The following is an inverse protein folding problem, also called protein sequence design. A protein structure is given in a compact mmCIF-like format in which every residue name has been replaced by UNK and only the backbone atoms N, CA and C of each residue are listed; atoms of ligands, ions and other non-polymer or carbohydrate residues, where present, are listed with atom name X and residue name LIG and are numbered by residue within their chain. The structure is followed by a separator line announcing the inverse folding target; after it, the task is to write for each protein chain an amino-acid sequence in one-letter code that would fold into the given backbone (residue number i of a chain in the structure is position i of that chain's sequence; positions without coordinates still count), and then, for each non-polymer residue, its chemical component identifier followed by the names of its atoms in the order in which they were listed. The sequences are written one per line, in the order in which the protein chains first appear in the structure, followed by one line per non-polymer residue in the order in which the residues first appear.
data_IF_320603196674
#
_entry.id   IF_320603196674
#
_cell.length_a   1.000
_cell.length_b   1.000
_cell.length_c   1.000
_cell.angle_alpha   90.00
_cell.angle_beta   90.00
_cell.angle_gamma   90.00
#
_symmetry.space_group_name_H-M   'P 1'
#
loop_
_entity.id
_entity.type
_entity.pdbx_description
1 polymer ?
#
# COMPACT_ATOMS: atom_id res chain seq x y z
N UNK A 1 -23.89 -54.49 -70.64
CA UNK A 1 -22.64 -54.93 -69.87
C UNK A 1 -23.20 -53.97 -68.70
N UNK A 2 -22.96 -55.14 -67.52
CA UNK A 2 -21.95 -55.59 -67.08
C UNK A 2 -21.62 -54.42 -65.78
N UNK A 3 -21.49 -54.37 -64.75
CA UNK A 3 -21.64 -55.40 -63.56
C UNK A 3 -21.38 -54.52 -62.04
N UNK A 4 -22.06 -55.29 -61.41
CA UNK A 4 -22.34 -54.88 -59.83
C UNK A 4 -21.00 -55.02 -59.48
N UNK A 5 -20.50 -54.09 -58.57
CA UNK A 5 -19.73 -54.20 -57.25
C UNK A 5 -19.97 -53.66 -56.22
N UNK A 6 -20.07 -54.46 -54.81
CA UNK A 6 -20.38 -53.67 -53.84
C UNK A 6 -19.71 -53.28 -52.95
N UNK A 7 -19.27 -52.55 -51.57
CA UNK A 7 -18.88 -52.16 -50.83
C UNK A 7 -19.35 -52.23 -49.25
N UNK A 8 -19.50 -52.95 -48.72
CA UNK A 8 -20.34 -52.80 -47.28
C UNK A 8 -18.75 -52.11 -46.58
N UNK A 9 -19.36 -51.07 -45.55
CA UNK A 9 -19.03 -50.48 -44.46
C UNK A 9 -19.85 -50.05 -43.29
N UNK A 10 -20.54 -51.28 -42.49
CA UNK A 10 -21.59 -50.93 -41.16
C UNK A 10 -20.50 -50.60 -39.99
N UNK A 11 -20.61 -48.75 -40.36
CA UNK A 11 -20.11 -48.25 -39.00
C UNK A 11 -20.99 -48.33 -38.10
N UNK A 12 -20.37 -48.87 -36.74
CA UNK A 12 -21.28 -48.89 -35.66
C UNK A 12 -21.02 -47.63 -35.16
N UNK A 13 -22.20 -46.36 -35.54
CA UNK A 13 -22.06 -45.14 -34.34
C UNK A 13 -22.00 -45.10 -32.89
N UNK A 14 -20.80 -45.79 -32.23
CA UNK A 14 -21.16 -45.99 -30.43
C UNK A 14 -21.08 -44.51 -29.66
N UNK A 15 -22.60 -43.72 -29.46
CA UNK A 15 -22.68 -42.57 -28.95
C UNK A 15 -21.93 -42.58 -27.53
N UNK A 16 -20.50 -41.97 -27.35
CA UNK A 16 -20.08 -41.93 -26.18
C UNK A 16 -20.82 -40.44 -25.61
N UNK A 17 -21.60 -40.58 -24.71
CA UNK A 17 -21.83 -39.70 -23.94
C UNK A 17 -20.82 -39.53 -22.94
N UNK A 18 -19.70 -38.35 -23.16
CA UNK A 18 -18.99 -37.83 -22.22
C UNK A 18 -19.89 -37.12 -21.30
N UNK A 19 -19.72 -38.00 -20.56
CA UNK A 19 -20.43 -37.30 -19.06
C UNK A 19 -18.97 -36.19 -18.34
N UNK A 20 -18.92 -34.90 -18.60
CA UNK A 20 -18.22 -34.29 -18.21
C UNK A 20 -18.19 -34.19 -16.98
N UNK A 21 -17.49 -35.05 -15.89
CA UNK A 21 -17.41 -34.79 -14.70
C UNK A 21 -17.31 -33.58 -14.57
N UNK A 22 -17.67 -32.85 -13.54
CA UNK A 22 -17.66 -31.63 -12.56
C UNK A 22 -16.52 -31.79 -11.45
N UNK A 23 -15.42 -31.76 -11.62
CA UNK A 23 -14.09 -31.92 -10.62
C UNK A 23 -14.68 -30.55 -9.97
N UNK A 24 -14.64 -30.49 -8.33
CA UNK A 24 -15.37 -29.54 -7.83
C UNK A 24 -14.01 -28.54 -7.90
N UNK A 25 -13.54 -27.81 -8.68
CA UNK A 25 -12.15 -26.68 -8.31
C UNK A 25 -12.59 -26.69 -6.81
N UNK A 26 -11.53 -27.53 -5.68
CA UNK A 26 -11.02 -27.46 -4.38
C UNK A 26 -10.78 -25.61 -4.50
N UNK A 27 -11.64 -24.89 -3.72
CA UNK A 27 -11.15 -23.37 -3.66
C UNK A 27 -9.65 -23.59 -2.84
N UNK A 28 -8.89 -22.83 -3.68
CA UNK A 28 -7.52 -22.90 -2.84
C UNK A 28 -7.65 -22.40 -1.32
N UNK A 29 -7.15 -23.27 -0.37
CA UNK A 29 -6.99 -22.50 1.05
C UNK A 29 -6.23 -21.26 0.85
N UNK A 30 -6.98 -20.18 1.49
CA UNK A 30 -6.40 -18.97 1.72
C UNK A 30 -5.06 -19.24 2.70
N UNK A 31 -3.75 -18.69 2.08
CA UNK A 31 -2.56 -18.40 2.43
C UNK A 31 -2.27 -18.54 4.21
N UNK A 32 -1.27 -19.88 4.59
CA UNK A 32 -0.80 -19.06 5.22
C UNK A 32 0.06 -18.37 5.91
N UNK A 33 0.80 -17.78 7.07
CA UNK A 33 2.01 -16.73 7.21
C UNK A 33 2.29 -17.44 8.35
N UNK A 34 3.94 -17.28 7.86
CA UNK A 34 5.34 -17.33 9.15
C UNK A 34 5.20 -16.43 9.31
N UNK A 35 6.04 -16.39 10.58
CA UNK A 35 6.35 -14.98 11.43
C UNK A 35 7.62 -14.73 11.73
N UNK A 36 8.89 -13.83 11.01
CA UNK A 36 10.21 -13.48 11.49
C UNK A 36 10.16 -12.59 11.92
N UNK A 37 11.42 -12.16 12.52
CA UNK A 37 11.68 -11.07 13.17
C UNK A 37 12.85 -10.50 12.25
N UNK A 38 12.50 -9.27 11.59
CA UNK A 38 13.85 -8.91 11.10
C UNK A 38 14.69 -7.90 11.64
N UNK A 39 14.98 -7.32 12.81
CA UNK A 39 15.50 -7.07 13.62
C UNK A 39 14.59 -6.13 15.13
N UNK A 40 15.40 -6.17 16.00
CA UNK A 40 15.42 -5.36 17.42
C UNK A 40 16.00 -4.04 17.08
N UNK A 41 15.51 -2.69 16.44
CA UNK A 41 16.20 -1.89 16.39
C UNK A 41 15.01 -0.52 16.67
N UNK A 42 15.72 0.51 16.72
CA UNK A 42 14.79 1.71 17.13
C UNK A 42 13.80 1.47 18.45
N UNK A 43 13.27 2.68 18.91
CA UNK A 43 12.13 2.72 19.58
C UNK A 43 10.87 3.68 19.24
N UNK A 44 11.16 4.62 18.71
CA UNK A 44 10.39 5.68 17.90
C UNK A 44 9.80 5.49 16.74
N UNK A 45 8.60 5.95 16.30
CA UNK A 45 8.34 6.05 14.63
C UNK A 45 8.50 6.88 14.12
N UNK A 46 8.47 6.41 12.89
CA UNK A 46 9.41 6.86 11.47
C UNK A 46 8.63 6.39 10.20
N UNK A 47 9.14 6.58 9.73
CA UNK A 47 9.34 5.64 8.04
C UNK A 47 9.70 4.66 7.49
N UNK A 48 8.98 4.02 6.49
CA UNK A 48 8.75 2.74 6.41
C UNK A 48 9.33 2.48 4.57
N UNK A 49 9.75 1.93 4.04
CA UNK A 49 9.62 1.72 2.48
C UNK A 49 9.85 -0.06 2.54
N UNK A 50 9.43 -0.64 0.98
CA UNK A 50 9.70 -1.87 1.06
C UNK A 50 10.44 -2.05 -0.62
N UNK A 51 12.04 -1.93 -0.89
CA UNK A 51 11.98 -1.52 -2.21
C UNK A 51 13.70 -2.59 -2.12
N UNK A 52 13.72 -2.85 -3.34
CA UNK A 52 15.45 -3.57 -3.80
C UNK A 52 16.18 -2.11 -3.97
N UNK A 53 16.93 -2.31 -2.67
CA UNK A 53 17.50 -0.63 -2.17
C UNK A 53 19.26 -0.90 -3.02
N UNK A 54 19.17 -2.59 -3.54
CA UNK A 54 20.91 -2.71 -3.84
C UNK A 54 20.89 -3.19 -4.99
N UNK A 55 19.60 -3.33 -5.62
CA UNK A 55 19.79 -4.04 -7.23
C UNK A 55 19.84 -5.37 -6.93
N UNK A 56 20.28 -6.70 -5.84
CA UNK A 56 20.07 -7.76 -5.86
C UNK A 56 18.81 -8.68 -6.47
N UNK A 57 17.37 -7.57 -6.55
CA UNK A 57 16.02 -8.38 -7.02
C UNK A 57 15.64 -8.81 -5.97
N UNK A 58 15.71 -8.88 -5.21
CA UNK A 58 14.70 -8.93 -3.97
C UNK A 58 14.44 -7.74 -3.30
N UNK A 59 13.53 -7.59 -2.37
CA UNK A 59 13.26 -6.01 -1.36
C UNK A 59 13.86 -6.12 -0.40
N UNK A 60 14.26 -5.29 0.10
CA UNK A 60 14.56 -4.93 0.88
C UNK A 60 13.97 -4.20 2.05
N UNK A 61 13.82 -4.03 3.36
CA UNK A 61 13.22 -3.53 4.53
C UNK A 61 13.95 -2.07 5.18
N UNK A 62 13.42 -1.14 4.03
CA UNK A 62 13.74 0.14 4.50
C UNK A 62 13.40 1.10 6.29
N UNK A 63 13.48 1.44 6.77
CA UNK A 63 12.93 2.10 8.13
C UNK A 63 13.67 3.24 8.95
N UNK A 64 12.91 4.40 9.58
CA UNK A 64 13.07 5.47 10.44
C UNK A 64 12.59 5.56 11.64
N UNK A 65 13.57 6.48 12.02
CA UNK A 65 13.06 7.03 12.92
C UNK A 65 13.14 8.30 13.01
N UNK A 66 12.31 9.19 13.57
CA UNK A 66 12.57 10.68 13.43
C UNK A 66 13.81 11.25 13.07
N UNK A 67 15.00 10.83 12.75
CA UNK A 67 16.32 11.59 12.53
C UNK A 67 17.03 10.56 12.84
N UNK A 68 17.12 9.31 12.08
CA UNK A 68 17.79 8.06 12.02
C UNK A 68 17.72 6.80 11.29
N UNK A 69 18.01 6.21 10.29
CA UNK A 69 17.46 5.75 8.87
C UNK A 69 18.10 4.52 8.93
N UNK A 70 17.94 3.13 8.38
CA UNK A 70 18.61 1.91 8.50
C UNK A 70 17.63 1.43 7.44
N UNK A 71 18.76 0.44 6.54
CA UNK A 71 18.15 -0.56 5.58
C UNK A 71 18.54 -2.08 6.04
N UNK A 72 17.44 -2.99 5.61
CA UNK A 72 17.97 -4.84 6.01
C UNK A 72 17.79 -5.18 4.76
N UNK A 73 18.65 -6.19 4.17
CA UNK A 73 19.24 -6.55 3.33
C UNK A 73 18.44 -7.88 3.45
N UNK A 74 17.63 -8.17 2.60
CA UNK A 74 17.33 -9.56 2.65
C UNK A 74 18.26 -10.94 2.65
N UNK A 75 18.51 -11.44 3.79
CA UNK A 75 18.84 -12.70 2.99
C UNK A 75 18.79 -14.32 3.45
N UNK A 76 17.58 -14.08 3.75
CA UNK A 76 16.14 -15.55 3.75
C UNK A 76 15.55 -14.84 4.96
N UNK A 77 14.80 -15.57 5.26
CA UNK A 77 13.46 -15.11 6.15
C UNK A 77 13.87 -14.94 7.44
N UNK A 78 14.46 -15.65 8.12
CA UNK A 78 15.13 -15.70 9.13
C UNK A 78 16.83 -14.70 8.96
N UNK A 79 16.96 -14.16 8.32
CA UNK A 79 18.83 -13.58 8.18
C UNK A 79 17.88 -12.39 7.37
N UNK A 80 18.58 -11.41 7.96
CA UNK A 80 18.57 -9.88 7.90
C UNK A 80 19.48 -9.25 7.75
N UNK A 81 20.15 -8.56 6.81
CA UNK A 81 21.32 -7.80 7.37
C UNK A 81 21.42 -5.97 7.11
N UNK A 82 21.66 -5.85 8.55
CA UNK A 82 21.46 -4.58 9.03
C UNK A 82 22.28 -3.74 8.32
N UNK A 83 21.74 -2.79 7.82
CA UNK A 83 23.44 -1.24 6.96
C UNK A 83 22.42 0.17 7.81
N UNK A 84 23.68 1.00 7.59
CA UNK A 84 23.11 2.27 7.86
C UNK A 84 22.50 3.26 6.98
N UNK A 85 21.21 4.07 6.73
CA UNK A 85 21.16 4.59 5.36
C UNK A 85 21.55 6.32 5.53
N UNK A 86 21.40 6.90 7.18
CA UNK A 86 22.26 7.89 7.31
C UNK A 86 21.35 8.29 8.55
N UNK A 87 21.42 10.18 9.44
CA UNK A 87 21.06 10.56 10.35
C UNK A 87 20.84 11.99 10.06
N UNK A 88 20.23 12.66 10.63
CA UNK A 88 20.06 14.19 11.08
C UNK A 88 18.69 14.60 9.73
N UNK A 89 18.18 14.14 9.00
CA UNK A 89 16.87 14.56 8.02
C UNK A 89 15.51 14.10 8.92
N UNK A 90 14.67 14.88 8.92
CA UNK A 90 13.91 14.72 10.34
C UNK A 90 12.44 14.41 9.31
N UNK A 91 11.30 13.70 9.58
CA UNK A 91 10.55 13.40 9.29
C UNK A 91 9.51 13.12 10.94
N UNK A 92 8.36 12.92 10.59
CA UNK A 92 7.25 12.20 11.72
C UNK A 92 6.86 10.87 11.36
N UNK A 93 6.00 10.35 10.55
CA UNK A 93 6.18 9.42 10.22
C UNK A 93 6.28 8.86 8.45
N UNK A 94 5.68 9.84 8.04
CA UNK A 94 5.84 9.84 6.32
C UNK A 94 6.91 9.61 5.77
N UNK A 95 7.65 8.57 4.31
CA UNK A 95 8.26 9.00 3.93
C UNK A 95 8.09 7.27 2.87
N UNK A 96 8.89 7.88 1.51
CA UNK A 96 8.64 7.13 0.25
C UNK A 96 10.18 6.55 0.01
N UNK A 97 10.23 5.77 -1.29
CA UNK A 97 11.20 5.44 -1.96
C UNK A 97 11.23 5.54 -3.43
N UNK A 98 12.17 5.87 -3.81
CA UNK A 98 12.87 6.25 -5.79
C UNK A 98 13.74 6.78 -6.08
N UNK A 99 13.79 6.90 -7.17
CA UNK A 99 14.63 7.40 -8.01
C UNK A 99 14.57 8.78 -8.21
N UNK A 100 15.42 9.67 -7.34
CA UNK A 100 15.05 10.86 -6.95
C UNK A 100 15.84 11.71 -7.97
N UNK A 101 17.20 11.26 -8.37
CA UNK A 101 17.88 12.50 -8.87
C UNK A 101 18.08 11.57 -10.49
N UNK A 102 17.84 10.50 -10.70
CA UNK A 102 17.78 9.72 -11.97
C UNK A 102 18.65 9.38 -12.36
N UNK A 103 19.41 8.65 -11.22
CA UNK A 103 20.46 7.83 -11.42
C UNK A 103 20.31 6.74 -11.59
N UNK A 104 18.88 5.85 -11.79
CA UNK A 104 18.68 4.85 -11.43
C UNK A 104 18.69 4.06 -10.27
N UNK A 105 19.33 4.80 -9.29
CA UNK A 105 19.16 3.92 -8.02
C UNK A 105 18.06 4.72 -7.01
N UNK A 106 17.62 3.43 -6.06
CA UNK A 106 16.33 4.05 -5.40
C UNK A 106 16.90 4.93 -4.12
N UNK A 107 16.84 5.85 -4.29
CA UNK A 107 16.94 7.00 -2.88
C UNK A 107 15.74 6.95 -1.79
N UNK A 108 16.08 7.55 -0.54
CA UNK A 108 15.19 7.43 0.72
C UNK A 108 14.54 8.68 0.68
N UNK A 109 13.12 9.44 0.93
CA UNK A 109 12.59 10.42 0.66
C UNK A 109 12.19 10.36 2.57
N UNK A 110 12.49 11.21 3.49
CA UNK A 110 12.32 11.66 4.47
C UNK A 110 11.85 12.78 5.26
N UNK A 111 10.34 13.36 4.27
CA UNK A 111 9.67 14.64 5.12
C UNK A 111 10.70 15.73 4.56
N UNK A 112 11.65 16.09 5.58
CA UNK A 112 12.15 17.12 5.09
C UNK A 112 13.70 17.63 4.77
N UNK A 113 14.00 16.09 3.88
CA UNK A 113 15.35 15.87 3.17
C UNK A 113 15.01 14.24 2.49
N UNK A 114 16.38 13.99 2.14
CA UNK A 114 16.11 12.33 1.31
C UNK A 114 17.67 12.03 2.01
N UNK A 115 18.35 10.94 1.19
CA UNK A 115 19.37 10.40 1.19
C UNK A 115 19.17 9.59 -0.08
N UNK A 116 20.49 10.33 -1.12
CA UNK A 116 20.71 9.58 -2.22
C UNK A 116 21.51 8.33 -2.13
N UNK A 117 21.34 7.20 -2.34
CA UNK A 117 22.17 6.26 -2.87
C UNK A 117 23.30 6.65 -3.87
N UNK A 118 24.24 5.98 -3.24
CA UNK A 118 25.56 6.10 -4.01
C UNK A 118 25.75 5.27 -5.06
N UNK A 119 24.91 4.13 -5.28
CA UNK A 119 24.91 2.94 -5.71
C UNK A 119 26.03 2.16 -5.73
N UNK A 120 26.42 1.89 -4.32
CA UNK A 120 26.66 0.88 -3.14
C UNK A 120 26.46 0.97 -2.04
N UNK A 121 25.39 0.77 -1.84
CA UNK A 121 24.46 0.79 -0.52
C UNK A 121 24.89 -0.12 0.17
N UNK A 122 25.60 -1.31 0.56
CA UNK A 122 26.26 -1.93 1.65
C UNK A 122 28.09 -1.12 1.67
N UNK A 123 28.69 -0.77 1.30
CA UNK A 123 29.85 -0.30 1.54
C UNK A 123 29.98 0.99 1.52
N UNK A 124 29.01 2.18 0.82
CA UNK A 124 29.54 3.41 0.91
C UNK A 124 28.08 4.14 1.35
N UNK A 125 27.98 5.13 2.41
CA UNK A 125 26.79 5.82 2.93
C UNK A 125 25.99 6.18 2.02
N UNK A 126 24.70 6.68 2.10
CA UNK A 126 24.59 7.16 1.62
C UNK A 126 24.61 8.86 1.66
N UNK A 127 24.26 10.00 1.08
CA UNK A 127 24.59 11.17 0.85
C UNK A 127 23.37 11.73 1.41
N UNK A 128 23.38 12.71 2.15
CA UNK A 128 22.07 13.43 2.84
C UNK A 128 21.73 14.83 2.09
N UNK A 129 20.77 15.04 2.11
CA UNK A 129 20.13 16.65 1.18
C UNK A 129 19.25 16.90 1.98
N UNK A 130 18.87 18.36 1.98
CA UNK A 130 17.79 18.96 2.54
C UNK A 130 16.97 19.57 1.48
N UNK A 131 15.54 18.81 1.72
CA UNK A 131 14.74 19.32 0.14
C UNK A 131 13.64 20.77 0.19
N UNK A 132 14.04 21.25 1.59
CA UNK A 132 12.98 22.49 2.05
C UNK A 132 11.51 22.14 2.09
N UNK A 133 11.45 20.62 2.30
CA UNK A 133 10.03 20.41 2.36
C UNK A 133 9.34 20.56 3.95
N UNK A 134 8.04 20.41 4.25
CA UNK A 134 7.44 19.99 5.30
C UNK A 134 8.14 18.38 6.31
N UNK A 135 7.56 18.44 7.59
CA UNK A 135 8.21 17.45 7.98
C UNK A 135 6.65 16.93 8.29
N UNK A 136 6.18 15.59 7.27
CA UNK A 136 5.49 15.61 7.14
C UNK A 136 4.89 14.43 7.80
N UNK A 137 3.60 13.92 7.78
CA UNK A 137 2.50 12.48 8.80
C UNK A 137 2.77 11.86 7.56
N UNK A 138 2.11 11.97 6.33
CA UNK A 138 2.28 10.89 5.44
C UNK A 138 2.72 11.76 4.02
N UNK A 139 3.50 10.68 3.50
CA UNK A 139 3.81 11.20 2.33
C UNK A 139 3.27 10.25 0.61
N UNK A 140 3.39 10.22 -0.37
CA UNK A 140 3.52 9.45 -1.62
C UNK A 140 4.25 10.26 -2.85
N UNK A 141 4.73 9.34 -3.32
CA UNK A 141 5.28 9.96 -4.61
C UNK A 141 4.58 9.57 -5.69
N UNK A 142 4.59 10.48 -6.78
CA UNK A 142 3.57 10.15 -7.90
C UNK A 142 4.32 11.51 -9.25
N UNK A 143 3.56 10.71 -10.01
CA UNK A 143 3.55 11.74 -11.62
C UNK A 143 2.71 12.80 -11.01
N UNK A 144 2.34 13.45 -10.17
CA UNK A 144 1.41 14.42 -9.81
C UNK A 144 0.96 14.92 -11.59
N UNK A 145 2.06 15.94 -11.86
CA UNK A 145 2.03 16.61 -12.90
C UNK A 145 2.35 16.27 -14.36
N UNK A 146 2.04 14.79 -14.54
CA UNK A 146 2.17 14.32 -16.08
C UNK A 146 3.62 14.57 -17.01
N UNK A 147 4.23 15.36 -15.83
CA UNK A 147 5.60 15.34 -16.94
C UNK A 147 6.55 14.13 -17.20
N UNK A 148 6.04 13.04 -16.15
CA UNK A 148 6.71 11.69 -16.53
C UNK A 148 7.34 11.45 -15.25
N UNK A 149 7.32 12.36 -14.42
CA UNK A 149 8.36 11.83 -13.33
C UNK A 149 7.76 12.06 -12.18
N UNK A 150 7.82 11.49 -10.78
CA UNK A 150 7.62 11.24 -9.98
C UNK A 150 7.88 12.80 -8.54
N UNK A 151 7.26 13.36 -8.30
CA UNK A 151 7.11 14.53 -6.97
C UNK A 151 6.53 13.77 -6.20
N UNK A 152 6.34 14.42 -4.91
CA UNK A 152 5.80 13.94 -3.60
C UNK A 152 4.87 15.04 -3.15
N UNK A 153 3.20 14.16 -2.77
CA UNK A 153 2.66 14.91 -2.22
C UNK A 153 2.79 14.27 -1.02
N UNK A 154 2.87 15.18 -0.02
CA UNK A 154 2.77 15.56 1.49
C UNK A 154 1.53 15.97 2.37
N UNK A 155 1.39 15.41 3.05
CA UNK A 155 0.55 16.39 4.59
C UNK A 155 1.21 16.87 5.39
N UNK A 156 0.60 17.90 6.15
CA UNK A 156 1.31 17.90 7.60
C UNK A 156 -0.12 18.71 8.50
N UNK A 157 0.04 18.31 10.05
CA UNK A 157 -0.76 18.18 10.76
C UNK A 157 -0.58 19.37 11.41
N UNK A 158 1.05 19.75 10.92
CA UNK A 158 1.36 21.15 12.17
C UNK A 158 0.89 21.91 12.23
N UNK A 159 0.21 22.66 13.63
CA UNK A 159 -0.32 24.08 13.59
C UNK A 159 0.33 25.09 12.55
N UNK A 160 1.41 25.32 12.53
CA UNK A 160 2.52 25.87 12.20
C UNK A 160 1.94 25.97 10.68
N UNK A 161 1.42 24.80 9.59
CA UNK A 161 1.74 24.67 8.33
C UNK A 161 0.32 23.06 8.53
N UNK A 162 -0.53 23.77 8.49
CA UNK A 162 -1.82 22.54 8.34
C UNK A 162 -1.97 22.62 6.61
N UNK A 163 -1.61 21.60 5.97
CA UNK A 163 -1.90 21.64 4.52
C UNK A 163 -1.84 20.10 3.89
N UNK A 164 -2.50 20.57 2.74
CA UNK A 164 -1.76 18.92 1.71
C UNK A 164 -1.59 19.82 0.64
N UNK A 165 -0.18 19.51 -0.24
CA UNK A 165 0.53 20.11 -0.69
C UNK A 165 1.73 18.63 -1.60
N UNK A 166 1.92 19.34 -2.65
CA UNK A 166 2.28 18.62 -3.32
C UNK A 166 3.89 19.14 -3.88
N UNK A 167 4.96 18.59 -3.83
CA UNK A 167 6.37 19.40 -4.31
C UNK A 167 6.76 19.02 -5.86
N UNK A 168 6.96 19.70 -6.30
CA UNK A 168 7.68 19.73 -7.53
C UNK A 168 9.61 19.60 -7.06
N UNK A 169 9.74 18.54 -7.60
CA UNK A 169 11.11 18.24 -7.42
C UNK A 169 12.19 19.26 -8.91
N UNK A 170 12.76 20.10 -8.66
CA UNK A 170 13.74 20.87 -9.98
C UNK A 170 14.79 19.54 -10.41
N UNK A 171 15.04 20.50 -11.46
CA UNK A 171 15.50 19.77 -12.48
C UNK A 171 17.39 19.57 -11.60
N UNK A 172 17.35 19.50 -10.55
CA UNK A 172 18.64 19.97 -10.06
C UNK A 172 17.98 19.45 -8.27
N UNK A 173 17.71 17.96 -8.36
CA UNK A 173 16.81 17.84 -6.66
C UNK A 173 17.88 18.11 -5.68
N UNK A 174 19.28 19.14 -5.84
CA UNK A 174 19.84 18.97 -4.38
C UNK A 174 19.08 20.88 -3.96
N UNK A 175 18.63 21.29 -5.39
CA UNK A 175 17.99 23.01 -4.76
C UNK A 175 16.60 22.79 -4.16
N UNK A 176 16.04 23.42 -3.33
CA UNK A 176 14.88 23.51 -2.71
C UNK A 176 14.09 23.00 -3.98
N UNK A 177 13.08 22.14 -3.38
CA UNK A 177 11.70 22.02 -4.14
C UNK A 177 10.79 23.03 -3.71
N UNK A 178 9.86 22.73 -4.85
CA UNK A 178 9.08 24.23 -4.90
C UNK A 178 7.59 23.55 -4.18
N UNK A 179 6.83 24.40 -3.65
CA UNK A 179 5.28 24.00 -2.59
C UNK A 179 4.58 24.36 -3.72
N UNK A 180 3.08 23.81 -3.78
CA UNK A 180 2.48 23.88 -4.64
C UNK A 180 1.33 23.31 -3.52
N UNK A 181 0.30 23.81 -3.13
CA UNK A 181 -0.65 23.62 -2.18
C UNK A 181 -1.96 22.83 -2.93
N UNK A 182 -2.42 22.26 -2.25
CA UNK A 182 -3.75 21.36 -2.56
C UNK A 182 -4.75 21.36 -1.72
N UNK A 183 -4.49 21.41 -0.54
CA UNK A 183 -5.54 21.93 0.05
C UNK A 183 -5.48 21.92 1.94
N UNK A 184 -6.11 22.01 3.09
CA UNK A 184 -6.18 21.76 4.15
C UNK A 184 -5.49 20.30 4.57
N UNK A 185 -4.77 20.51 5.47
CA UNK A 185 -3.98 19.13 6.20
C UNK A 185 -5.20 18.67 6.97
N UNK A 186 -5.27 17.08 7.97
CA UNK A 186 -5.42 16.63 8.48
C UNK A 186 -4.40 15.33 9.25
N UNK A 187 -4.45 14.58 10.21
CA UNK A 187 -3.62 13.84 11.12
C UNK A 187 -2.80 12.98 9.63
N UNK A 188 -3.51 12.50 8.58
CA UNK A 188 -3.20 11.44 8.01
C UNK A 188 -4.20 10.95 7.07
N UNK A 189 -3.56 10.80 5.96
CA UNK A 189 -4.77 10.50 4.91
C UNK A 189 -4.43 10.68 2.94
N UNK A 190 -3.54 10.95 2.89
CA UNK A 190 -2.93 10.42 1.67
C UNK A 190 -2.16 8.99 1.76
N UNK A 191 -1.52 8.61 2.42
CA UNK A 191 -0.47 7.15 2.02
C UNK A 191 -1.70 6.55 2.71
N UNK A 192 -1.18 4.99 2.00
CA UNK A 192 -0.11 4.94 1.33
C UNK A 192 -0.24 5.18 0.01
N UNK A 193 -1.06 5.01 -1.01
CA UNK A 193 -1.65 5.11 -2.59
C UNK A 193 -2.40 6.06 -2.76
N UNK A 194 -2.70 7.16 -2.10
CA UNK A 194 -3.68 8.28 -2.31
C UNK A 194 -3.53 9.38 -3.40
N UNK A 195 -3.16 8.67 -4.88
CA UNK A 195 -2.96 9.61 -5.75
C UNK A 195 -3.29 8.58 -7.23
N UNK A 196 -4.32 9.73 -8.03
CA UNK A 196 -4.83 8.73 -9.38
C UNK A 196 -5.61 9.33 -9.92
N UNK A 197 -5.89 8.86 -11.12
CA UNK A 197 -6.74 9.60 -12.08
C UNK A 197 -8.85 8.87 -11.75
N UNK A 198 -9.30 9.76 -10.91
CA UNK A 198 -10.49 9.58 -10.28
C UNK A 198 -11.88 9.85 -10.89
N UNK A 199 -11.64 10.55 -11.72
CA UNK A 199 -12.90 11.36 -12.88
C UNK A 199 -12.63 10.86 -14.16
N UNK A 200 -11.57 9.93 -14.51
CA UNK A 200 -10.96 9.76 -15.91
C UNK A 200 -10.66 10.48 -16.96
N UNK A 201 -10.50 11.69 -16.76
CA UNK A 201 -9.49 12.96 -17.67
C UNK A 201 -8.41 13.05 -17.73
N UNK A 202 -7.38 12.07 -17.18
CA UNK A 202 -5.80 11.88 -17.59
C UNK A 202 -5.60 12.67 -16.88
N UNK A 203 -6.13 13.41 -15.53
CA UNK A 203 -4.43 13.89 -14.46
C UNK A 203 -5.04 12.76 -13.36
N UNK A 204 -3.69 13.26 -12.58
CA UNK A 204 -4.20 12.52 -11.35
C UNK A 204 -4.34 13.84 -10.53
N UNK A 205 -5.76 12.61 -9.62
CA UNK A 205 -6.11 13.19 -8.40
C UNK A 205 -5.47 13.37 -7.22
N UNK A 206 -5.90 13.70 -5.84
CA UNK A 206 -5.40 13.65 -4.39
C UNK A 206 -6.54 13.05 -3.38
N UNK A 207 -6.87 11.96 -2.76
CA UNK A 207 -7.82 11.22 -2.04
C UNK A 207 -7.02 11.85 -0.67
N UNK A 208 -7.32 12.74 0.36
CA UNK A 208 -6.90 12.81 1.49
C UNK A 208 -8.39 13.03 2.81
N UNK A 209 -8.25 11.29 2.92
CA UNK A 209 -8.84 10.59 3.69
C UNK A 209 -10.62 11.04 3.24
N UNK A 210 -11.38 11.59 3.90
CA UNK A 210 -12.46 12.52 3.93
C UNK A 210 -12.75 13.44 3.12
N UNK A 211 -11.88 13.68 2.23
CA UNK A 211 -12.42 14.53 0.39
C UNK A 211 -11.38 14.02 -0.46
N UNK A 212 -11.86 14.33 -1.92
CA UNK A 212 -10.72 14.04 -2.50
C UNK A 212 -10.60 15.51 -3.82
N UNK A 213 -9.23 15.47 -4.13
CA UNK A 213 -9.12 16.97 -4.91
C UNK A 213 -8.82 16.62 -6.42
N UNK A 214 -9.75 16.75 -7.31
CA UNK A 214 -9.28 16.95 -8.76
C UNK A 214 -8.55 18.12 -9.32
N UNK A 215 -7.14 17.98 -9.72
CA UNK A 215 -6.93 18.66 -10.52
C UNK A 215 -7.17 18.99 -11.61
N UNK A 216 -8.07 20.30 -11.26
CA UNK A 216 -9.29 20.82 -12.63
C UNK A 216 -8.63 21.24 -13.52
N UNK A 217 -7.71 22.05 -13.41
CA UNK A 217 -6.43 22.44 -14.79
C UNK A 217 -5.35 21.11 -15.64
N UNK A 218 -5.19 20.10 -14.79
CA UNK A 218 -4.73 19.36 -15.39
C UNK A 218 -2.90 19.59 -15.49
N UNK A 219 -2.68 20.53 -14.70
CA UNK A 219 -1.65 20.58 -14.10
C UNK A 219 -0.94 21.33 -12.55
N UNK A 220 -2.05 20.90 -12.52
CA UNK A 220 -1.83 21.06 -10.48
C UNK A 220 -1.46 22.42 -9.84
N UNK A 221 -2.10 23.13 -10.52
CA UNK A 221 -2.32 24.35 -9.90
C UNK A 221 -3.73 25.23 -9.82
N UNK A 222 -4.76 24.25 -10.02
CA UNK A 222 -6.08 24.49 -9.60
C UNK A 222 -6.79 23.19 -9.03
N UNK A 223 -7.16 23.16 -8.00
CA UNK A 223 -7.63 22.08 -7.48
C UNK A 223 -9.03 22.41 -6.99
N UNK A 224 -10.26 21.33 -6.93
CA UNK A 224 -11.69 21.35 -6.59
C UNK A 224 -11.82 20.33 -5.44
N UNK A 225 -12.01 20.68 -4.43
CA UNK A 225 -12.22 20.00 -3.00
C UNK A 225 -13.65 19.53 -3.37
N UNK A 226 -13.81 18.23 -3.39
CA UNK A 226 -15.11 17.67 -3.27
C UNK A 226 -15.28 16.31 -2.25
N UNK A 227 -16.15 16.87 -1.27
CA UNK A 227 -16.44 16.10 -0.14
C UNK A 227 -17.33 15.49 -0.09
N UNK A 228 -17.79 14.01 0.58
CA UNK A 228 -18.36 12.74 0.81
C UNK A 228 -18.15 11.76 0.87
N UNK A 229 -16.99 11.66 1.20
CA UNK A 229 -16.24 10.35 1.60
C UNK A 229 -16.31 10.48 2.62
N UNK A 230 -17.87 9.86 3.32
CA UNK A 230 -18.14 9.49 4.73
C UNK A 230 -18.58 8.18 4.69
N UNK A 231 -17.92 7.32 5.48
CA UNK A 231 -18.52 5.93 5.94
C UNK A 231 -19.64 6.05 6.95
N UNK A 232 -20.47 5.12 6.38
CA UNK A 232 -21.56 4.96 7.77
C UNK A 232 -21.45 4.80 9.07
N UNK A 233 -22.59 5.98 9.75
CA UNK A 233 -22.12 7.03 11.15
C UNK A 233 -20.92 7.38 11.51
N UNK A 234 -20.54 8.07 10.11
CA UNK A 234 -19.44 8.93 10.04
C UNK A 234 -17.85 8.72 10.58
N UNK A 235 -17.17 9.46 10.35
CA UNK A 235 -15.88 9.84 10.69
C UNK A 235 -15.54 8.95 11.91
N UNK A 236 -14.63 8.71 12.47
CA UNK A 236 -13.85 8.51 13.93
C UNK A 236 -12.54 9.67 14.47
N UNK A 237 -12.80 10.49 14.41
CA UNK A 237 -11.67 11.43 14.96
C UNK A 237 -11.89 11.05 16.08
N UNK A 238 -10.26 11.06 16.76
CA UNK A 238 -9.71 10.83 18.14
C UNK A 238 -9.10 12.28 18.24
N UNK A 239 -7.88 11.84 19.87
CA UNK A 239 -6.96 12.26 20.08
C UNK A 239 -6.42 13.66 19.51
N UNK A 240 -5.85 12.83 18.11
CA UNK A 240 -5.23 13.46 17.03
C UNK A 240 -5.90 13.78 16.06
N UNK A 241 -6.92 14.16 15.76
CA UNK A 241 -7.93 14.38 14.69
C UNK A 241 -8.31 13.21 13.82
N UNK A 242 -8.93 13.97 12.49
CA UNK A 242 -8.54 12.56 11.37
C UNK A 242 -7.76 11.86 10.51
N UNK A 243 -7.58 10.73 11.28
CA UNK A 243 -6.22 9.86 10.38
C UNK A 243 -6.76 8.58 9.73
N UNK A 244 -6.62 8.62 8.56
CA UNK A 244 -7.09 7.88 7.49
C UNK A 244 -5.85 7.28 6.68
N UNK A 245 -5.58 5.86 6.33
CA UNK A 245 -5.06 5.01 5.47
C UNK A 245 -5.79 5.08 4.29
N UNK A 246 -5.22 5.25 2.98
CA UNK A 246 -5.90 5.49 1.85
C UNK A 246 -4.96 4.42 0.45
N UNK A 247 -5.92 3.85 -0.43
CA UNK A 247 -5.45 3.40 -1.24
C UNK A 247 -6.18 3.55 -2.76
N UNK A 248 -5.66 4.09 -3.89
CA UNK A 248 -6.59 4.01 -4.78
C UNK A 248 -6.58 2.84 -5.73
N UNK A 249 -7.17 2.63 -6.02
CA UNK A 249 -7.25 1.23 -7.54
C UNK A 249 -8.94 0.39 -7.45
N UNK A 250 -8.61 0.18 -8.62
CA UNK A 250 -10.19 -0.61 -9.50
C UNK A 250 -10.41 -1.67 -8.55
N UNK A 251 -11.11 -1.89 -7.91
CA UNK A 251 -11.40 -3.07 -6.44
C UNK A 251 -12.11 -3.84 -6.91
N UNK A 252 -13.33 -3.08 -7.32
CA UNK A 252 -14.83 -3.81 -8.12
C UNK A 252 -14.61 -4.66 -9.74
N UNK A 253 -13.19 -4.28 -10.64
CA UNK A 253 -12.69 -4.43 -12.00
C UNK A 253 -13.97 -4.01 -12.74
N UNK A 254 -14.64 -2.85 -12.42
CA UNK A 254 -15.56 -1.88 -13.63
C UNK A 254 -14.52 -0.91 -14.40
N UNK A 255 -13.60 -0.72 -13.44
CA UNK A 255 -12.95 0.41 -14.87
C UNK A 255 -12.61 1.81 -14.26
N UNK A 256 -13.21 2.40 -13.05
CA UNK A 256 -12.65 3.28 -12.34
C UNK A 256 -12.25 3.11 -11.26
N UNK A 257 -10.93 4.11 -10.96
CA UNK A 257 -10.90 3.50 -9.50
C UNK A 257 -11.70 4.17 -8.25
N UNK A 258 -11.66 2.78 -7.32
CA UNK A 258 -12.19 3.34 -6.06
C UNK A 258 -11.06 3.36 -5.11
N UNK A 259 -11.43 3.91 -3.98
CA UNK A 259 -10.77 4.44 -2.76
C UNK A 259 -10.81 3.40 -1.80
N UNK A 260 -9.99 2.64 -1.46
CA UNK A 260 -9.95 1.88 -0.22
C UNK A 260 -9.39 2.82 1.04
N UNK A 261 -10.18 2.63 2.21
CA UNK A 261 -9.93 3.00 3.84
C UNK A 261 -9.49 2.48 4.92
N UNK A 262 -8.58 2.70 5.69
CA UNK A 262 -8.51 2.08 7.08
C UNK A 262 -8.55 3.20 8.08
N UNK A 263 -9.41 3.48 9.03
CA UNK A 263 -9.41 4.36 9.98
C UNK A 263 -8.20 4.38 11.18
N UNK A 264 -7.21 5.20 11.47
CA UNK A 264 -6.21 5.04 12.00
C UNK A 264 -6.17 6.13 13.03
N UNK A 265 -5.27 5.95 13.92
CA UNK A 265 -5.77 6.58 15.49
C UNK A 265 -6.92 6.36 16.02
N UNK A 266 -7.57 5.42 15.56
CA UNK A 266 -9.63 5.47 16.09
C UNK A 266 -8.98 4.11 16.97
N UNK A 267 -9.60 4.03 18.19
CA UNK A 267 -9.89 3.17 19.12
C UNK A 267 -10.22 1.79 18.69
N UNK A 268 -11.41 2.18 18.01
CA UNK A 268 -12.66 1.13 17.25
C UNK A 268 -12.61 1.57 15.58
N UNK A 269 -11.29 1.76 14.91
CA UNK A 269 -11.13 2.07 13.42
C UNK A 269 -11.70 0.77 12.52
N UNK A 270 -12.23 1.05 11.14
CA UNK A 270 -12.95 0.24 10.37
C UNK A 270 -11.78 0.01 9.44
N UNK A 271 -11.70 -1.19 8.24
CA UNK A 271 -11.57 -0.81 6.83
C UNK A 271 -12.84 -0.99 6.00
N UNK A 272 -13.05 -0.25 5.02
CA UNK A 272 -13.88 0.05 3.90
C UNK A 272 -13.45 0.60 2.59
N UNK A 273 -14.71 0.55 1.83
CA UNK A 273 -13.91 1.09 0.25
C UNK A 273 -15.24 2.43 -0.12
N UNK A 274 -14.85 2.90 -1.05
CA UNK A 274 -15.70 4.06 -1.67
C UNK A 274 -15.64 3.39 -3.37
N UNK A 275 -16.98 2.73 -3.94
CA UNK A 275 -17.51 2.65 -4.83
C UNK A 275 -17.27 3.88 -5.87
N UNK A 276 -16.55 4.03 -6.46
CA UNK A 276 -16.73 5.26 -7.95
C UNK A 276 -17.79 4.91 -9.42
N UNK A 277 -18.67 5.75 -8.65
CA UNK A 277 -19.65 5.30 -9.49
C UNK A 277 -19.81 6.59 -10.54
N UNK A 278 -19.26 6.10 -11.82
CA UNK A 278 -19.36 6.89 -13.16
C UNK A 278 -18.46 7.53 -13.11
N UNK A 279 -17.12 7.94 -12.60
CA UNK A 279 -16.19 8.57 -12.75
C UNK A 279 -16.08 10.36 -11.75
N UNK A 280 -15.76 9.68 -10.38
CA UNK A 280 -15.44 10.71 -9.74
C UNK A 280 -17.41 11.83 -8.98
N UNK A 281 -18.38 10.72 -10.14
CA UNK A 281 -19.80 11.50 -9.72
C UNK A 281 -20.47 11.42 -8.75
N UNK A 282 -20.50 10.12 -7.91
CA UNK A 282 -20.78 9.15 -7.08
C UNK A 282 -20.10 8.72 -6.51
N UNK A 283 -20.31 8.30 -5.12
CA UNK A 283 -19.89 7.39 -3.92
C UNK A 283 -20.55 6.59 -3.44
N UNK A 284 -20.31 5.48 -3.21
CA UNK A 284 -20.98 4.29 -2.50
C UNK A 284 -19.92 3.44 -1.30
N UNK A 285 -19.99 3.81 0.07
CA UNK A 285 -19.39 3.10 0.74
C UNK A 285 -19.55 1.75 1.30
N UNK A 286 -18.82 0.69 1.05
CA UNK A 286 -19.01 -0.58 1.65
C UNK A 286 -17.97 -1.05 2.83
N UNK A 287 -18.64 -1.52 3.80
CA UNK A 287 -17.55 -1.78 4.68
C UNK A 287 -16.90 -3.09 3.97
N UNK A 288 -15.71 -3.09 4.39
CA UNK A 288 -14.56 -4.50 4.59
C UNK A 288 -14.86 -5.18 5.28
N UNK A 289 -14.58 -4.55 6.45
CA UNK A 289 -14.43 -5.20 8.29
C UNK A 289 -15.78 -5.00 8.49
N UNK A 290 -15.50 -5.37 9.77
CA UNK A 290 -17.06 -4.98 10.84
C UNK A 290 -17.13 -3.45 11.16
N UNK A 291 -18.13 -3.17 11.49
CA UNK A 291 -18.31 -1.45 11.94
C UNK A 291 -17.62 -1.41 13.22
N UNK A 292 -17.14 -2.21 14.28
CA UNK A 292 -16.86 -2.35 15.26
C UNK A 292 -15.44 -3.30 15.47
N UNK A 293 -14.46 -2.87 15.25
CA UNK A 293 -13.06 -4.13 15.62
C UNK A 293 -12.51 -4.25 16.73
N UNK A 294 -12.43 -3.70 17.00
CA UNK A 294 -11.87 -2.98 18.69
C UNK A 294 -9.88 -2.67 18.54
N UNK A 295 -9.98 -2.62 16.81
CA UNK A 295 -8.23 -2.04 16.87
C UNK A 295 -8.38 -1.12 15.75
N UNK A 296 -7.11 -0.46 16.25
CA UNK A 296 -6.12 0.82 15.77
C UNK A 296 -5.75 0.34 14.23
N UNK A 297 -6.27 1.17 13.12
CA UNK A 297 -6.00 0.09 11.85
C UNK A 297 -4.70 1.52 11.41
N UNK A 298 -3.66 1.59 12.23
CA UNK A 298 -2.59 2.23 11.19
C UNK A 298 -1.65 2.31 9.88
N UNK A 299 -2.37 1.21 9.60
CA UNK A 299 -1.62 0.22 8.23
C UNK A 299 -2.34 0.07 7.21
N UNK A 300 -2.71 0.25 6.07
CA UNK A 300 -3.20 -0.07 4.91
C UNK A 300 -2.35 -1.05 3.65
N UNK A 301 -2.67 -2.23 3.24
CA UNK A 301 -2.10 -2.39 1.85
C UNK A 301 -3.16 -3.46 1.30
N UNK A 302 -3.26 -3.27 0.04
CA UNK A 302 -4.32 -3.57 -0.91
C UNK A 302 -3.38 -4.81 -2.11
N UNK A 303 -3.51 -5.95 -2.27
CA UNK A 303 -2.54 -6.74 -3.06
C UNK A 303 -3.71 -7.72 -3.05
N UNK A 304 -3.48 -8.93 -4.47
CA UNK A 304 -3.60 -10.38 -4.45
C UNK A 304 -2.96 -11.03 -3.48
N UNK A 305 -3.44 -11.87 -1.90
CA UNK A 305 -2.67 -11.90 -1.06
C UNK A 305 -2.80 -13.53 -1.17
N UNK A 306 -3.70 -14.70 -2.59
CA UNK A 306 -3.82 -15.64 -2.28
C UNK A 306 -3.71 -16.31 -3.88
N UNK A 307 -3.45 -15.16 -4.88
CA UNK A 307 -3.27 -14.98 -5.82
C UNK A 307 -4.62 -15.68 -7.11
N UNK A 308 -5.46 -15.63 -6.72
CA UNK A 308 -7.11 -15.84 -7.42
C UNK A 308 -6.89 -14.80 -8.55
N UNK A 309 -6.28 -13.53 -8.34
CA UNK A 309 -6.55 -12.86 -9.66
C UNK A 309 -7.92 -11.61 -9.20
N UNK A 310 -7.83 -11.64 -7.53
CA UNK A 310 -8.98 -10.16 -7.16
C UNK A 310 -7.76 -9.39 -6.24
N UNK A 311 -7.93 -8.53 -5.59
CA UNK A 311 -7.60 -7.80 -4.43
C UNK A 311 -8.44 -7.77 -3.28
N UNK A 312 -7.43 -8.07 -2.30
CA UNK A 312 -7.93 -8.44 -1.07
C UNK A 312 -6.65 -7.24 -0.11
N UNK A 313 -7.76 -6.71 0.84
CA UNK A 313 -7.18 -5.99 1.89
C UNK A 313 -6.53 -6.38 3.52
N UNK A 314 -5.47 -6.06 3.41
CA UNK A 314 -4.71 -6.31 4.92
C UNK A 314 -4.61 -4.86 5.99
N UNK A 315 -5.11 -5.08 7.45
CA UNK A 315 -4.36 -4.02 7.92
C UNK A 315 -3.66 -4.46 9.62
N UNK A 316 -3.69 -3.74 10.22
CA UNK A 316 -3.03 -4.20 11.53
C UNK A 316 -2.96 -3.49 12.30
N UNK A 317 -3.21 -4.03 13.85
CA UNK A 317 -3.42 -3.23 15.12
C UNK A 317 -2.55 -2.80 15.66
N UNK A 318 -2.91 -1.06 15.76
CA UNK A 318 -1.71 0.01 16.21
C UNK A 318 -1.84 0.08 17.76
N UNK A 319 -1.17 1.14 18.03
CA UNK A 319 -0.87 1.39 19.08
C UNK A 319 -2.19 1.88 20.41
N UNK A 320 -3.04 2.08 19.49
CA UNK A 320 -4.28 2.59 20.46
C UNK A 320 -5.37 1.91 20.09
N UNK A 321 -5.47 0.30 19.76
CA UNK A 321 -6.14 -0.73 19.96
C UNK A 321 -6.78 -0.96 21.25
N UNK A 322 -8.46 -0.74 21.53
CA UNK A 322 -8.71 -0.80 22.44
C UNK A 322 -8.65 -2.54 22.91
N UNK A 323 -9.04 -3.48 22.39
CA UNK A 323 -8.53 -4.90 22.76
C UNK A 323 -6.86 -4.58 23.12
N UNK A 324 -5.99 -5.20 24.16
CA UNK A 324 -4.57 -5.05 25.16
C UNK A 324 -4.35 -6.25 23.96
N UNK A 325 -5.08 -6.85 23.22
CA UNK A 325 -4.08 -8.01 22.08
C UNK A 325 -4.84 -7.61 20.53
N UNK A 326 -3.61 -6.85 20.00
CA UNK A 326 -3.07 -6.69 18.43
C UNK A 326 -3.54 -7.61 17.59
N UNK A 327 -3.85 -7.08 16.77
CA UNK A 327 -4.61 -8.36 15.61
C UNK A 327 -4.08 -7.58 14.11
N UNK A 328 -3.28 -8.69 13.80
CA UNK A 328 -3.33 -8.52 11.78
C UNK A 328 -3.92 -9.31 10.98
N UNK A 329 -5.02 -8.57 10.22
CA UNK A 329 -5.78 -9.47 9.09
C UNK A 329 -5.98 -9.34 8.02
N UNK A 330 -5.68 -10.27 7.54
CA UNK A 330 -6.56 -10.51 5.98
C UNK A 330 -7.53 -10.25 5.64
N UNK A 331 -8.55 -9.30 4.73
CA UNK A 331 -9.72 -9.62 4.40
C UNK A 331 -9.67 -9.99 2.85
N UNK A 332 -10.06 -11.37 2.74
CA UNK A 332 -10.12 -11.80 1.09
C UNK A 332 -11.02 -11.38 0.42
N UNK A 333 -11.14 -10.82 -0.51
CA UNK A 333 -12.40 -10.59 -1.51
C UNK A 333 -12.98 -11.53 -2.35
N UNK A 334 -14.18 -12.60 -1.87
CA UNK A 334 -14.29 -13.50 -2.12
C UNK A 334 -15.52 -13.89 -3.09
N UNK A 335 -15.62 -12.73 -3.75
CA UNK A 335 -16.30 -12.42 -5.11
C UNK A 335 -15.83 -12.28 -6.15
N UNK A 336 -14.89 -11.78 -6.28
CA UNK A 336 -13.88 -10.65 -7.22
C UNK A 336 -14.69 -9.22 -7.34
N UNK A 337 -15.20 -8.84 -6.45
CA UNK A 337 -16.10 -7.72 -7.20
C UNK A 337 -16.35 -6.81 -5.68
N UNK A 338 -15.37 -7.06 -4.71
CA UNK A 338 -15.53 -6.19 -3.24
C UNK A 338 -16.95 -6.30 -2.62
N UNK A 339 -17.90 -7.29 -2.94
CA UNK A 339 -19.12 -7.13 -2.50
C UNK A 339 -19.23 -8.51 -1.20
N UNK A 340 -18.35 -8.96 -0.90
CA UNK A 340 -18.27 -10.15 -0.41
C UNK A 340 -17.22 -10.34 0.56
N UNK A 341 -16.97 -10.08 1.56
CA UNK A 341 -15.41 -10.28 2.43
C UNK A 341 -15.27 -11.70 3.03
N UNK A 342 -14.58 -12.31 3.36
CA UNK A 342 -14.07 -13.30 4.06
C UNK A 342 -12.64 -12.76 4.94
N UNK A 343 -12.82 -12.83 6.28
CA UNK A 343 -11.86 -12.44 7.47
C UNK A 343 -11.17 -13.36 7.70
N UNK A 344 -9.39 -13.10 7.75
CA UNK A 344 -8.98 -14.20 8.43
C UNK A 344 -7.71 -13.28 9.18
N UNK A 345 -8.03 -13.97 10.23
CA UNK A 345 -6.54 -13.66 11.48
C UNK A 345 -5.23 -14.00 11.31
N UNK A 346 -4.24 -12.79 10.75
CA UNK A 346 -3.30 -13.64 10.50
C UNK A 346 -2.10 -13.58 11.42
N UNK A 347 -1.70 -12.58 12.47
CA UNK A 347 -1.31 -12.70 13.59
C UNK A 347 -2.05 -12.32 14.58
N UNK A 348 -1.56 -12.39 15.65
CA UNK A 348 -1.46 -11.71 17.14
C UNK A 348 -0.58 -11.41 17.92
N UNK A 349 -0.83 -10.75 18.91
CA UNK A 349 0.06 -9.87 19.91
C UNK A 349 1.25 -9.25 19.54
N UNK A 350 1.75 -8.88 18.35
CA UNK A 350 2.47 -7.97 17.70
C UNK A 350 1.75 -6.77 17.12
N UNK A 351 2.49 -5.47 17.62
CA UNK A 351 1.65 -4.09 17.12
C UNK A 351 2.24 -3.86 15.51
N UNK A 352 0.94 -3.32 14.85
CA UNK A 352 1.57 -2.89 13.41
C UNK A 352 1.28 -1.61 13.33
N UNK A 353 2.01 -0.71 12.77
CA UNK A 353 1.69 1.04 12.71
C UNK A 353 1.67 1.46 11.34
N UNK A 354 3.20 0.98 10.82
CA UNK A 354 2.87 0.60 9.14
C UNK A 354 3.60 -0.59 9.10
N UNK A 355 2.66 -0.81 7.95
CA UNK A 355 3.51 -1.95 6.95
C UNK A 355 3.07 -1.82 5.38
N UNK A 356 4.17 -2.75 4.90
CA UNK A 356 4.53 -2.99 3.35
C UNK A 356 4.19 -4.17 3.10
N UNK A 357 3.29 -4.64 1.71
CA UNK A 357 3.22 -5.75 1.15
C UNK A 357 4.05 -5.96 -0.42
N UNK A 358 4.19 -6.64 -0.41
CA UNK A 358 4.83 -7.02 -1.70
C UNK A 358 5.48 -8.62 -1.57
N UNK A 359 6.03 -9.17 -2.66
CA UNK A 359 6.62 -10.19 -2.72
C UNK A 359 8.47 -10.23 -2.70
N UNK A 360 8.62 -10.26 -1.72
CA UNK A 360 10.07 -9.95 -0.95
C UNK A 360 11.12 -10.80 -1.07
N UNK A 361 10.79 -12.54 -1.40
CA UNK A 361 11.74 -13.28 -1.84
C UNK A 361 11.69 -14.10 -2.92
N UNK A 362 10.77 -13.56 -4.11
CA UNK A 362 10.93 -13.50 -4.96
C UNK A 362 10.18 -14.98 -5.21
N UNK A 363 9.30 -15.49 -4.37
CA UNK A 363 8.48 -16.55 -4.93
C UNK A 363 7.45 -16.59 -5.53
N UNK A 364 6.75 -15.41 -5.72
CA UNK A 364 5.69 -15.12 -6.37
C UNK A 364 4.58 -14.82 -5.84
N UNK A 365 4.18 -15.00 -4.09
CA UNK A 365 3.42 -14.37 -3.37
C UNK A 365 3.47 -13.48 -2.65
N UNK A 366 2.35 -12.92 -1.61
CA UNK A 366 2.61 -11.41 -1.27
C UNK A 366 2.96 -11.39 -0.04
N UNK A 367 4.21 -10.74 0.57
CA UNK A 367 4.38 -10.77 1.73
C UNK A 367 3.94 -9.62 2.86
N UNK A 368 4.57 -9.56 3.56
CA UNK A 368 4.32 -8.30 4.71
C UNK A 368 5.25 -7.72 5.63
N UNK A 369 5.77 -6.62 5.60
CA UNK A 369 7.07 -6.34 6.41
C UNK A 369 6.00 -5.30 6.73
N UNK A 370 6.27 -5.03 8.58
CA UNK A 370 6.02 -3.89 9.11
C UNK A 370 6.63 -3.59 10.52
N UNK A 371 6.19 -2.71 11.01
CA UNK A 371 6.84 -1.76 12.43
C UNK A 371 6.06 -1.53 13.49
N UNK A 372 6.14 -1.57 14.86
CA UNK A 372 5.06 -0.46 15.70
C UNK A 372 5.28 0.69 15.76
N UNK A 373 4.37 1.07 16.57
CA UNK A 373 4.61 2.53 16.35
C UNK A 373 5.52 2.97 17.78
N UNK A 374 5.78 2.53 19.02
CA UNK A 374 6.99 2.55 19.84
C UNK A 374 6.99 1.12 20.25
N UNK A 375 8.31 1.05 20.00
CA UNK A 375 8.90 -0.40 20.25
C UNK A 375 10.03 -0.66 19.07
N UNK A 376 10.69 -2.11 19.26
CA UNK A 376 12.19 -2.06 18.39
C UNK A 376 11.94 -3.06 17.80
N UNK A 377 10.91 -3.81 17.45
CA UNK A 377 10.49 -5.53 17.17
C UNK A 377 9.79 -5.01 15.35
N UNK A 378 10.66 -4.96 14.62
CA UNK A 378 10.13 -5.44 13.14
C UNK A 378 9.76 -6.38 12.97
N UNK A 379 8.84 -6.74 11.79
CA UNK A 379 8.25 -7.97 11.60
C UNK A 379 8.31 -8.32 10.19
N UNK A 380 8.62 -9.47 9.55
CA UNK A 380 8.31 -9.92 8.09
C UNK A 380 7.33 -11.29 8.33
N UNK A 381 6.19 -11.31 7.70
CA UNK A 381 4.85 -12.33 7.42
C UNK A 381 5.04 -12.89 6.14
N UNK A 382 6.15 -14.28 6.08
CA UNK A 382 6.37 -14.68 5.15
C UNK A 382 4.86 -15.24 4.26
N UNK A 383 4.58 -14.95 3.30
CA UNK A 383 3.66 -15.92 3.06
C UNK A 383 3.78 -17.27 2.94
N UNK A 384 3.28 -18.46 2.36
CA UNK A 384 3.45 -19.80 2.27
C UNK A 384 2.39 -20.21 1.13
N UNK A 385 1.72 -19.15 0.24
CA UNK A 385 1.02 -20.05 -0.61
C UNK A 385 1.38 -20.84 -1.69
N UNK A 386 2.83 -20.55 -2.28
CA UNK A 386 3.79 -21.50 -3.08
C UNK A 386 3.93 -22.70 -2.41
N UNK A 387 4.08 -23.06 -1.10
CA UNK A 387 4.90 -23.84 -0.35
C UNK A 387 4.01 -24.91 0.29
N UNK A 388 2.58 -24.28 0.39
CA UNK A 388 1.84 -25.10 0.88
C UNK A 388 1.35 -26.19 -0.72
N UNK A 389 1.20 -25.40 -1.54
CA UNK A 389 0.86 -25.93 -3.02
C UNK A 389 1.73 -27.05 -3.22
N UNK A 390 3.06 -27.29 -2.61
CA UNK A 390 3.69 -27.86 -3.50
C UNK A 390 3.75 -29.56 -2.88
N UNK A 391 3.62 -29.07 -1.44
CA UNK A 391 3.34 -30.25 0.08
C UNK A 391 1.62 -31.52 -0.75
#
# INVERSE_FOLDING_TARGET
MFYNDGRNLRGVFAIVVVICGFCPLALAAFPTFECYQIDRIGNQMGQTSLVDIDKDGDLDWVVGERARTWWFEYAGPQKWIRHDVGQGVRTDVGGTAFDIDGDGWIDQFCGAGWYRNTGKPRTEPFERFDSGTIVCHDNVAADINGDGKLDVVAISDQKAHLATVWYEIPANPRDKWIEHKIGGGIHGGVGPAGVGDLDGDGDNDVVRGDVWFENADGKDLQWTEHAGLTPPGGNRPDRYGLAIKVWICDLDKDGNLDIVEAEADAVDGRVFWFQNQGKGKSWECHLISADHTNQDFHSLAVADFDNDGDLDAFSGGGPISKDKVHKCYIWENADSRAGQWKEHLILEGKRCHEAKAADVDRDGDIDICFKPWNGDEHIYLRNMLKENASK
#
